data_IF_543919010461
#
_entry.id   IF_543919010461
#
_cell.length_a   1.000
_cell.length_b   1.000
_cell.length_c   1.000
_cell.angle_alpha   90.00
_cell.angle_beta   90.00
_cell.angle_gamma   90.00
#
_symmetry.space_group_name_H-M   'P 1'
#
loop_
_entity.id
_entity.type
_entity.pdbx_description
1 polymer ?
#
# COMPACT_ATOMS: atom_id res chain seq x y z
N UNK A 1 65.51 -20.51 33.14
CA UNK A 1 65.42 -20.39 31.56
C UNK A 1 65.03 -19.45 31.16
N UNK A 2 65.04 -18.45 30.85
CA UNK A 2 64.61 -17.26 30.44
C UNK A 2 64.76 -17.60 28.94
N UNK A 3 63.59 -17.59 28.26
CA UNK A 3 63.15 -17.68 26.97
C UNK A 3 64.27 -16.23 26.25
N UNK A 4 65.18 -17.00 24.94
CA UNK A 4 65.63 -16.02 23.82
C UNK A 4 64.71 -15.43 23.61
N UNK A 5 64.65 -13.91 23.69
CA UNK A 5 64.24 -12.47 22.89
C UNK A 5 65.28 -12.80 21.30
N UNK A 6 64.19 -13.80 20.36
CA UNK A 6 65.19 -13.30 19.18
C UNK A 6 64.99 -12.29 18.88
N UNK A 7 65.91 -11.18 18.16
CA UNK A 7 65.84 -9.80 17.67
C UNK A 7 65.16 -10.03 16.52
N UNK A 8 64.40 -9.29 15.87
CA UNK A 8 63.94 -9.24 14.32
C UNK A 8 64.73 -9.14 13.79
N UNK A 9 64.99 -9.90 12.72
CA UNK A 9 65.75 -9.33 11.65
C UNK A 9 65.94 -7.63 11.07
N UNK A 10 66.85 -7.08 11.22
CA UNK A 10 67.37 -5.87 10.82
C UNK A 10 67.07 -5.26 9.02
N UNK A 11 65.52 -5.35 9.31
CA UNK A 11 64.72 -5.07 8.05
C UNK A 11 64.19 -3.95 8.03
N UNK A 12 65.49 -3.52 6.96
CA UNK A 12 65.53 -2.08 6.62
C UNK A 12 64.03 -1.49 6.06
N UNK A 13 62.84 -1.60 6.40
CA UNK A 13 61.90 -1.58 5.50
C UNK A 13 61.44 -0.80 6.93
N UNK A 14 61.00 0.58 6.29
CA UNK A 14 60.47 1.61 7.04
C UNK A 14 59.54 1.10 8.35
N UNK A 15 58.25 0.88 7.45
CA UNK A 15 57.28 0.27 8.17
C UNK A 15 57.30 -1.29 8.84
N UNK A 16 56.86 -1.50 9.58
CA UNK A 16 56.77 -2.72 10.44
C UNK A 16 55.77 -3.20 10.73
N UNK A 17 55.03 -4.60 10.74
CA UNK A 17 54.22 -5.04 11.25
C UNK A 17 54.32 -5.69 12.31
N UNK A 18 53.38 -5.93 13.44
CA UNK A 18 53.84 -6.32 14.37
C UNK A 18 52.73 -6.66 15.31
N UNK A 19 53.05 -7.46 16.15
CA UNK A 19 51.71 -8.16 16.44
C UNK A 19 51.28 -9.35 16.16
N UNK A 20 49.72 -9.94 16.24
CA UNK A 20 48.95 -10.27 15.22
C UNK A 20 48.26 -9.51 14.02
N UNK A 21 49.01 -8.46 13.50
CA UNK A 21 48.85 -7.65 12.26
C UNK A 21 48.18 -6.42 12.40
N UNK A 22 48.40 -5.95 13.67
CA UNK A 22 47.54 -4.76 14.19
C UNK A 22 48.50 -3.36 14.69
N UNK A 23 49.61 -3.89 15.07
CA UNK A 23 51.00 -2.97 15.70
C UNK A 23 51.23 -2.50 14.44
N UNK A 24 51.53 -0.99 13.88
CA UNK A 24 52.49 -0.46 12.86
C UNK A 24 53.45 0.34 13.84
N UNK A 25 54.45 -0.22 13.66
CA UNK A 25 55.70 0.81 13.94
C UNK A 25 56.70 0.89 12.78
N UNK A 26 57.59 2.36 13.09
CA UNK A 26 58.39 2.65 12.41
C UNK A 26 59.31 2.19 12.70
N UNK A 27 60.43 1.22 11.95
CA UNK A 27 61.65 0.65 11.88
C UNK A 27 62.30 1.84 12.82
N UNK A 28 63.46 1.31 13.74
CA UNK A 28 64.56 2.04 14.01
C UNK A 28 65.60 2.58 13.32
N UNK A 29 66.02 1.28 12.78
CA UNK A 29 66.96 1.69 11.41
C UNK A 29 66.06 3.22 9.98
N UNK A 30 64.91 3.47 10.08
CA UNK A 30 64.17 4.32 9.37
C UNK A 30 64.11 5.64 9.89
N UNK A 31 64.14 5.29 11.41
CA UNK A 31 64.33 6.91 12.03
C UNK A 31 65.43 7.24 11.93
N UNK A 32 66.67 6.33 12.13
CA UNK A 32 67.94 6.72 12.07
C UNK A 32 68.29 7.50 10.60
N UNK A 33 67.67 6.70 9.53
CA UNK A 33 68.33 7.11 8.48
C UNK A 33 67.34 8.11 8.00
N UNK A 34 66.31 8.72 8.59
CA UNK A 34 65.82 9.51 8.42
C UNK A 34 65.76 10.98 8.55
N UNK A 35 66.78 11.02 10.40
CA UNK A 35 67.70 11.83 11.62
C UNK A 35 68.89 12.28 10.67
N UNK A 36 69.63 11.52 10.01
CA UNK A 36 70.72 11.14 8.97
C UNK A 36 70.34 12.24 7.78
N UNK A 37 69.67 12.07 6.74
CA UNK A 37 69.13 12.86 6.16
C UNK A 37 68.70 14.28 6.46
N UNK A 38 67.54 14.68 7.32
CA UNK A 38 67.24 15.64 7.96
C UNK A 38 68.52 16.66 8.54
N UNK A 39 69.32 15.48 9.30
CA UNK A 39 70.52 16.60 9.66
C UNK A 39 71.75 16.82 8.17
N UNK A 40 71.64 16.17 7.44
CA UNK A 40 72.89 16.16 6.32
C UNK A 40 72.01 17.21 5.64
N UNK A 41 70.83 17.45 5.35
CA UNK A 41 69.81 18.60 4.71
C UNK A 41 70.11 19.90 5.04
N UNK A 42 70.45 20.04 6.46
CA UNK A 42 70.18 21.01 7.46
C UNK A 42 71.90 21.88 7.19
N UNK A 43 72.52 21.20 7.14
CA UNK A 43 74.38 21.81 6.70
C UNK A 43 73.77 22.86 5.74
N UNK A 44 72.79 22.58 4.40
CA UNK A 44 73.11 23.21 3.70
C UNK A 44 72.01 24.67 3.57
N UNK A 45 72.64 25.77 3.69
CA UNK A 45 71.72 26.57 4.21
C UNK A 45 71.56 27.89 3.17
N UNK A 46 72.66 27.83 2.07
CA UNK A 46 72.80 28.76 1.25
C UNK A 46 73.57 27.61 -0.02
N UNK A 47 72.64 27.72 -1.32
CA UNK A 47 73.59 27.18 -2.73
C UNK A 47 73.60 28.94 -3.42
N UNK A 48 75.61 29.10 -3.26
CA UNK A 48 75.89 29.92 -3.80
C UNK A 48 76.85 29.62 -4.95
N UNK A 49 77.26 28.16 -5.20
CA UNK A 49 78.35 27.82 -6.18
C UNK A 49 78.03 26.22 -6.80
N UNK A 50 78.42 25.85 -7.66
CA UNK A 50 78.48 25.16 -8.67
C UNK A 50 78.64 23.37 -7.39
N UNK A 51 79.20 23.57 -6.58
CA UNK A 51 79.47 22.22 -5.38
C UNK A 51 78.73 22.11 -4.73
N UNK A 52 78.37 23.26 -4.37
CA UNK A 52 76.62 23.11 -3.27
C UNK A 52 75.32 23.17 -4.23
N UNK A 53 75.26 23.33 -5.28
CA UNK A 53 74.23 22.70 -6.10
C UNK A 53 74.37 21.35 -6.24
N UNK A 54 75.68 20.76 -6.66
CA UNK A 54 75.47 19.38 -6.65
C UNK A 54 75.26 18.31 -5.23
N UNK A 55 75.99 19.21 -4.25
CA UNK A 55 75.29 18.25 -2.89
C UNK A 55 74.19 18.51 -3.00
N UNK A 56 73.18 19.93 -2.78
CA UNK A 56 71.84 19.46 -2.50
C UNK A 56 71.16 19.16 -3.36
N UNK A 57 71.23 18.85 -4.82
CA UNK A 57 71.03 17.80 -5.38
C UNK A 57 70.60 16.52 -5.15
N UNK A 58 72.31 15.75 -4.57
CA UNK A 58 72.31 15.08 -4.05
C UNK A 58 71.52 14.59 -3.25
N UNK A 59 71.50 15.32 -1.92
CA UNK A 59 70.16 15.30 -0.64
C UNK A 59 68.78 15.27 -0.64
N UNK A 60 68.76 15.93 -1.88
CA UNK A 60 67.45 15.93 -2.74
C UNK A 60 66.49 14.71 -3.37
N UNK A 61 67.33 14.08 -4.10
CA UNK A 61 67.37 12.76 -4.45
C UNK A 61 67.59 12.02 -3.11
N UNK A 62 68.34 11.92 -2.40
CA UNK A 62 68.08 10.71 -0.97
C UNK A 62 67.04 10.91 0.19
N UNK A 63 66.63 12.21 -0.12
CA UNK A 63 64.57 12.61 0.16
C UNK A 63 64.02 12.10 0.03
N UNK A 64 64.11 12.36 -1.53
CA UNK A 64 62.76 12.11 -2.64
C UNK A 64 62.47 10.06 -2.45
N UNK A 65 63.79 9.55 -2.81
CA UNK A 65 64.20 8.20 -2.27
C UNK A 65 63.84 7.70 -1.41
N UNK A 66 63.80 8.14 0.19
CA UNK A 66 63.09 7.69 1.53
C UNK A 66 61.90 7.67 1.08
N UNK A 67 61.20 9.27 0.61
CA UNK A 67 59.79 9.61 0.67
C UNK A 67 59.40 8.38 -0.12
N UNK A 68 59.41 8.12 -1.51
CA UNK A 68 58.78 6.83 -2.90
C UNK A 68 58.94 5.41 -1.51
N UNK A 69 60.17 5.37 -0.78
CA UNK A 69 60.56 3.72 -0.03
C UNK A 69 59.54 3.99 0.73
N UNK A 70 59.00 4.79 1.46
CA UNK A 70 57.83 4.88 2.66
C UNK A 70 55.94 4.80 2.02
N UNK A 71 56.08 5.14 0.84
CA UNK A 71 55.18 5.12 0.33
C UNK A 71 54.98 3.51 -0.61
N UNK A 72 55.56 3.09 -0.47
CA UNK A 72 55.95 1.77 -1.09
C UNK A 72 55.53 1.03 -0.64
N UNK A 73 56.56 0.78 1.01
CA UNK A 73 56.16 0.03 2.01
C UNK A 73 55.05 0.31 2.06
N UNK A 74 54.04 1.36 2.97
CA UNK A 74 52.67 1.78 2.97
C UNK A 74 51.97 1.26 2.06
N UNK A 75 52.24 0.95 0.68
CA UNK A 75 51.36 0.66 -0.34
C UNK A 75 51.28 -1.25 -0.10
N UNK A 76 52.15 -1.94 0.02
CA UNK A 76 52.85 -3.35 0.49
C UNK A 76 51.77 -3.77 1.48
N UNK A 77 51.90 -2.91 2.90
CA UNK A 77 51.37 -3.26 4.43
C UNK A 77 50.29 -2.93 3.91
N UNK A 78 49.33 -2.37 3.43
CA UNK A 78 47.68 -1.84 3.36
C UNK A 78 47.48 -3.31 2.21
N UNK A 79 47.90 -3.67 1.36
CA UNK A 79 47.31 -4.81 -0.02
C UNK A 79 46.91 -6.10 0.48
N UNK A 80 47.76 -6.65 1.18
CA UNK A 80 46.81 -8.28 1.80
C UNK A 80 45.51 -7.60 2.99
N UNK A 81 45.42 -6.68 3.76
CA UNK A 81 44.67 -5.89 4.45
C UNK A 81 43.57 -5.96 3.28
N UNK A 82 43.28 -5.12 2.14
CA UNK A 82 42.78 -4.76 0.93
C UNK A 82 41.80 -6.14 0.22
N UNK A 83 43.30 -6.96 -0.37
CA UNK A 83 42.30 -8.11 -0.56
C UNK A 83 41.82 -8.82 0.62
N UNK A 84 42.30 -8.97 1.06
CA UNK A 84 41.31 -10.13 2.62
C UNK A 84 39.32 -9.31 2.67
N UNK A 85 39.82 -7.93 2.64
CA UNK A 85 38.45 -7.29 2.73
C UNK A 85 37.80 -7.67 1.37
N UNK A 86 38.28 -7.71 0.40
CA UNK A 86 37.60 -7.74 -1.35
C UNK A 86 37.07 -9.52 -1.13
N UNK A 87 38.10 -10.09 -0.59
CA UNK A 87 37.64 -11.55 -0.77
C UNK A 87 36.31 -11.98 0.33
N UNK A 88 36.23 -10.90 1.54
CA UNK A 88 35.46 -10.97 2.46
C UNK A 88 33.85 -10.85 1.58
N UNK A 89 34.07 -9.64 1.42
CA UNK A 89 32.67 -9.14 0.72
C UNK A 89 32.25 -9.93 -0.75
N UNK A 90 32.87 -10.65 -1.36
CA UNK A 90 33.02 -11.56 -2.75
C UNK A 90 32.33 -12.32 -2.12
N UNK A 91 32.48 -13.06 -0.93
CA UNK A 91 31.95 -14.25 -0.18
C UNK A 91 30.90 -13.87 0.02
N UNK A 92 30.59 -12.84 0.79
CA UNK A 92 29.75 -12.51 1.58
C UNK A 92 27.93 -12.57 0.59
N UNK A 93 29.06 -11.90 -0.78
CA UNK A 93 27.68 -11.20 -2.07
C UNK A 93 27.54 -12.82 -2.31
N UNK A 94 28.60 -13.20 -2.30
CA UNK A 94 27.64 -14.93 -3.58
C UNK A 94 26.81 -15.75 -2.56
N UNK A 95 27.05 -15.38 -0.94
CA UNK A 95 26.60 -16.23 -0.05
C UNK A 95 24.86 -15.73 0.34
N UNK A 96 24.47 -14.49 -0.12
CA UNK A 96 23.25 -13.81 -0.17
C UNK A 96 22.48 -13.93 -1.62
N UNK A 97 23.57 -14.17 -2.40
CA UNK A 97 22.86 -14.03 -3.55
C UNK A 97 21.77 -15.16 -4.00
N UNK A 98 21.95 -16.34 -3.50
CA UNK A 98 21.43 -17.39 -3.58
C UNK A 98 20.13 -16.96 -2.72
N UNK A 99 20.34 -16.60 -1.57
CA UNK A 99 19.18 -15.99 -0.80
C UNK A 99 17.77 -14.93 -1.45
N UNK A 100 18.44 -14.39 -1.91
CA UNK A 100 18.09 -13.05 -2.69
C UNK A 100 16.92 -13.40 -3.98
N UNK A 101 18.13 -14.25 -4.66
CA UNK A 101 17.39 -15.29 -6.16
C UNK A 101 15.91 -15.92 -5.38
N UNK A 102 15.94 -16.77 -4.19
CA UNK A 102 15.36 -17.65 -3.48
C UNK A 102 13.50 -16.54 -3.03
N UNK A 103 14.44 -15.47 -2.18
CA UNK A 103 13.69 -14.86 -2.10
C UNK A 103 12.76 -14.28 -2.89
N UNK A 104 12.89 -13.81 -4.14
CA UNK A 104 12.40 -13.53 -5.01
C UNK A 104 11.53 -14.43 -5.81
N UNK A 105 11.73 -15.49 -5.63
CA UNK A 105 11.25 -16.58 -6.11
C UNK A 105 9.83 -16.94 -5.58
N UNK A 106 10.16 -16.78 -4.25
CA UNK A 106 8.80 -16.83 -3.17
C UNK A 106 8.02 -15.99 -2.93
N UNK A 107 8.56 -14.63 -3.21
CA UNK A 107 7.56 -13.14 -3.92
C UNK A 107 6.68 -13.59 -5.25
N UNK A 108 7.50 -14.18 -6.01
CA UNK A 108 6.90 -14.37 -7.60
C UNK A 108 5.47 -15.00 -6.94
N UNK A 109 5.99 -16.29 -6.53
CA UNK A 109 4.96 -17.30 -6.30
C UNK A 109 3.88 -16.90 -5.24
N UNK A 110 4.02 -15.88 -4.73
CA UNK A 110 3.17 -15.73 -3.27
C UNK A 110 1.90 -14.53 -3.92
N UNK A 111 2.66 -13.94 -5.27
CA UNK A 111 1.71 -12.80 -6.15
C UNK A 111 1.31 -14.01 -6.87
N UNK A 112 1.49 -14.42 -7.70
CA UNK A 112 0.90 -15.39 -8.30
C UNK A 112 -0.54 -15.85 -7.52
N UNK A 113 -0.10 -16.65 -6.80
CA UNK A 113 -1.16 -16.74 -5.89
C UNK A 113 -2.18 -15.86 -5.60
N UNK A 114 -2.06 -14.90 -5.24
CA UNK A 114 -3.05 -13.51 -4.91
C UNK A 114 -3.72 -13.09 -5.62
N UNK A 115 -3.66 -13.42 -7.40
CA UNK A 115 -3.65 -12.82 -8.43
C UNK A 115 -5.17 -13.97 -8.62
N UNK A 116 -4.51 -15.33 -8.35
CA UNK A 116 -5.49 -16.73 -9.07
C UNK A 116 -6.65 -16.52 -7.66
N UNK A 117 -6.48 -16.73 -6.83
CA UNK A 117 -7.19 -15.92 -5.04
C UNK A 117 -8.57 -14.42 -5.99
N UNK A 118 -7.95 -13.65 -6.02
CA UNK A 118 -8.74 -12.51 -6.60
C UNK A 118 -9.69 -12.79 -7.74
N UNK A 119 -8.98 -13.58 -8.98
CA UNK A 119 -9.64 -14.03 -10.28
C UNK A 119 -10.90 -14.79 -9.78
N UNK A 120 -10.73 -15.82 -8.99
CA UNK A 120 -11.47 -16.46 -8.56
C UNK A 120 -12.90 -16.20 -7.75
N UNK A 121 -12.42 -15.26 -6.85
CA UNK A 121 -13.18 -14.40 -6.23
C UNK A 121 -13.95 -13.61 -7.20
N UNK A 122 -13.44 -12.87 -7.81
CA UNK A 122 -14.16 -11.66 -8.95
C UNK A 122 -15.54 -13.49 -9.95
N UNK A 123 -14.79 -14.02 -10.12
CA UNK A 123 -15.63 -15.06 -11.37
C UNK A 123 -16.87 -15.14 -10.05
N UNK A 124 -16.98 -15.26 -9.06
CA UNK A 124 -17.86 -16.09 -7.75
C UNK A 124 -18.94 -14.46 -8.13
N UNK A 125 -18.48 -13.59 -7.60
CA UNK A 125 -19.31 -12.17 -7.66
C UNK A 125 -19.85 -11.75 -9.21
N UNK A 126 -19.47 -12.43 -10.47
CA UNK A 126 -20.31 -11.89 -11.79
C UNK A 126 -21.02 -13.19 -11.43
N UNK A 127 -20.79 -14.60 -11.21
CA UNK A 127 -21.83 -15.89 -11.61
C UNK A 127 -22.62 -15.31 -10.33
N UNK A 128 -22.50 -14.60 -9.09
CA UNK A 128 -23.61 -14.67 -8.07
C UNK A 128 -24.74 -13.33 -9.08
N UNK A 129 -24.08 -12.05 -9.13
CA UNK A 129 -24.67 -11.22 -10.15
C UNK A 129 -25.67 -11.27 -11.39
N UNK A 130 -24.97 -12.42 -12.47
CA UNK A 130 -25.52 -12.53 -13.37
C UNK A 130 -26.69 -13.36 -12.83
N UNK A 131 -26.74 -14.31 -12.08
CA UNK A 131 -27.65 -15.00 -11.46
C UNK A 131 -29.00 -14.47 -10.28
N UNK A 132 -28.29 -12.93 -10.05
CA UNK A 132 -29.74 -12.28 -9.36
C UNK A 132 -30.00 -11.67 -10.50
N UNK A 133 -29.40 -10.83 -11.74
CA UNK A 133 -29.87 -10.32 -12.85
C UNK A 133 -31.09 -11.46 -13.78
N UNK A 134 -30.69 -12.55 -13.98
CA UNK A 134 -31.83 -13.55 -14.42
C UNK A 134 -33.18 -13.67 -13.31
N UNK A 135 -33.15 -14.04 -12.34
CA UNK A 135 -33.99 -13.83 -11.02
C UNK A 135 -34.76 -12.96 -11.17
N UNK A 136 -34.27 -11.43 -11.41
CA UNK A 136 -34.51 -10.29 -11.58
C UNK A 136 -35.35 -10.29 -12.33
N UNK A 137 -34.63 -11.10 -14.00
CA UNK A 137 -35.62 -11.03 -15.51
C UNK A 137 -37.31 -11.75 -15.24
N UNK A 138 -36.90 -12.93 -14.56
CA UNK A 138 -37.88 -13.59 -14.48
C UNK A 138 -38.59 -13.04 -13.55
N UNK A 139 -38.57 -12.11 -12.78
CA UNK A 139 -39.85 -12.18 -11.90
C UNK A 139 -40.42 -10.80 -12.37
N UNK A 140 -39.79 -9.90 -13.32
CA UNK A 140 -40.54 -8.71 -14.01
C UNK A 140 -41.32 -9.40 -15.12
N UNK A 141 -41.15 -10.35 -15.82
CA UNK A 141 -42.09 -11.25 -16.87
C UNK A 141 -42.65 -11.66 -16.16
N UNK A 142 -43.00 -12.34 -15.05
CA UNK A 142 -44.18 -12.98 -14.13
C UNK A 142 -44.46 -11.82 -13.91
N UNK A 143 -43.97 -10.31 -13.43
CA UNK A 143 -44.99 -9.35 -12.66
C UNK A 143 -45.79 -8.52 -13.80
N UNK A 144 -45.21 -8.58 -15.16
CA UNK A 144 -46.26 -8.01 -16.25
C UNK A 144 -47.21 -8.99 -16.81
N UNK A 145 -46.82 -10.41 -16.66
CA UNK A 145 -47.79 -11.38 -17.14
C UNK A 145 -48.95 -11.38 -16.39
N UNK A 146 -48.84 -11.07 -14.51
CA UNK A 146 -49.90 -11.19 -13.96
C UNK A 146 -50.44 -9.93 -14.01
N UNK A 147 -49.85 -8.51 -14.52
CA UNK A 147 -50.39 -7.06 -14.79
C UNK A 147 -51.70 -7.34 -15.74
N UNK A 148 -50.96 -7.61 -17.03
CA UNK A 148 -52.09 -8.43 -18.24
C UNK A 148 -52.94 -8.92 -17.88
N UNK A 149 -52.84 -10.26 -17.17
CA UNK A 149 -54.26 -10.67 -16.57
C UNK A 149 -55.41 -10.21 -15.58
N UNK A 150 -54.62 -9.31 -15.13
CA UNK A 150 -55.26 -8.26 -14.06
C UNK A 150 -56.40 -7.29 -15.05
N UNK A 151 -55.29 -6.75 -15.84
CA UNK A 151 -55.94 -5.46 -16.52
C UNK A 151 -57.29 -6.32 -17.52
N UNK A 152 -56.70 -7.63 -18.21
CA UNK A 152 -57.81 -8.03 -19.05
C UNK A 152 -58.91 -8.58 -18.14
N UNK A 153 -58.59 -8.88 -17.04
CA UNK A 153 -59.96 -9.27 -15.83
C UNK A 153 -61.17 -7.82 -15.54
N UNK A 154 -60.12 -6.99 -15.09
CA UNK A 154 -60.78 -5.60 -15.52
C UNK A 154 -61.36 -4.94 -16.69
N UNK A 155 -60.93 -5.44 -17.67
CA UNK A 155 -61.22 -4.75 -19.42
C UNK A 155 -62.74 -5.71 -19.30
N UNK A 156 -62.56 -7.45 -19.01
CA UNK A 156 -63.58 -8.33 -18.76
C UNK A 156 -65.07 -7.63 -18.14
N UNK A 157 -64.48 -7.23 -17.18
CA UNK A 157 -65.74 -7.11 -15.48
C UNK A 157 -66.41 -5.19 -15.95
N UNK A 158 -65.87 -4.53 -16.75
CA UNK A 158 -65.99 -3.44 -17.62
C UNK A 158 -67.03 -3.71 -18.66
N UNK A 159 -66.69 -4.73 -19.40
CA UNK A 159 -67.61 -4.91 -20.85
C UNK A 159 -68.90 -5.81 -19.97
N UNK A 160 -68.76 -6.08 -18.85
CA UNK A 160 -69.81 -7.44 -18.39
C UNK A 160 -70.28 -5.38 -18.10
N UNK A 161 -70.51 -4.58 -17.08
CA UNK A 161 -71.28 -3.43 -16.76
C UNK A 161 -71.93 -2.68 -17.79
N UNK A 162 -71.31 -2.69 -18.59
CA UNK A 162 -71.86 -1.86 -20.08
C UNK A 162 -72.62 -2.19 -20.71
N UNK A 163 -72.62 -3.85 -20.69
CA UNK A 163 -73.86 -4.56 -21.80
C UNK A 163 -75.31 -4.10 -21.57
N UNK A 164 -75.98 -3.01 -22.73
CA UNK A 164 -76.91 -2.91 -22.10
C UNK A 164 -78.27 -3.71 -23.40
N UNK A 165 -77.69 -5.19 -23.78
CA UNK A 165 -78.56 -5.69 -24.63
C UNK A 165 -78.67 -7.73 -23.95
N UNK A 166 -79.27 -8.28 -24.12
CA UNK A 166 -79.06 -9.55 -23.55
C UNK A 166 -78.00 -10.27 -24.53
N UNK A 167 -77.47 -10.23 -25.67
CA UNK A 167 -76.75 -10.72 -26.46
C UNK A 167 -75.37 -10.38 -26.14
N UNK A 168 -75.42 -8.99 -25.76
CA UNK A 168 -73.76 -8.21 -25.69
C UNK A 168 -73.61 -8.79 -23.90
N UNK A 169 -74.52 -9.00 -22.83
CA UNK A 169 -74.27 -10.17 -21.42
C UNK A 169 -73.67 -10.96 -21.85
N UNK A 170 -74.35 -11.92 -22.86
CA UNK A 170 -73.94 -13.57 -23.12
C UNK A 170 -72.38 -13.37 -23.28
N UNK A 171 -72.15 -12.52 -24.33
CA UNK A 171 -71.18 -12.64 -25.14
C UNK A 171 -70.12 -12.19 -23.94
N UNK A 172 -70.41 -11.33 -22.82
CA UNK A 172 -69.45 -10.23 -21.75
C UNK A 172 -69.21 -11.57 -20.84
N UNK A 173 -70.29 -12.60 -20.37
CA UNK A 173 -70.09 -13.59 -19.53
C UNK A 173 -68.91 -14.92 -20.02
N UNK A 174 -69.20 -14.95 -21.50
CA UNK A 174 -68.13 -16.00 -21.92
C UNK A 174 -66.70 -15.50 -22.12
N UNK A 175 -66.59 -14.14 -22.11
CA UNK A 175 -65.41 -13.52 -22.00
C UNK A 175 -65.08 -13.58 -20.40
N UNK A 176 -65.71 -13.16 -19.42
CA UNK A 176 -65.30 -13.43 -18.15
C UNK A 176 -64.93 -14.95 -17.53
N UNK A 177 -65.64 -15.74 -18.22
CA UNK A 177 -65.39 -17.12 -18.10
C UNK A 177 -64.15 -17.65 -18.63
N UNK A 178 -63.70 -16.91 -19.82
CA UNK A 178 -62.44 -17.46 -20.35
C UNK A 178 -60.97 -16.74 -19.83
N UNK A 179 -61.18 -15.56 -19.54
CA UNK A 179 -60.26 -14.93 -18.15
C UNK A 179 -60.25 -15.50 -17.25
N UNK A 180 -61.44 -15.96 -16.25
CA UNK A 180 -61.44 -16.82 -15.12
C UNK A 180 -61.06 -17.87 -15.07
N UNK A 181 -61.39 -18.55 -16.15
CA UNK A 181 -60.49 -20.05 -16.34
C UNK A 181 -58.95 -19.94 -16.77
N UNK A 182 -58.10 -19.01 -17.35
CA UNK A 182 -57.06 -18.42 -17.68
C UNK A 182 -56.26 -18.21 -16.87
N UNK A 183 -56.82 -17.04 -15.46
CA UNK A 183 -56.58 -16.62 -14.03
C UNK A 183 -56.38 -18.09 -13.11
N UNK A 184 -57.48 -18.83 -12.95
CA UNK A 184 -57.08 -20.04 -12.10
C UNK A 184 -55.85 -20.96 -12.47
N UNK A 185 -55.74 -21.41 -13.86
CA UNK A 185 -54.25 -22.27 -14.46
C UNK A 185 -53.00 -21.56 -13.63
N UNK A 186 -53.04 -20.17 -14.06
CA UNK A 186 -51.84 -19.43 -13.81
C UNK A 186 -51.72 -19.65 -12.46
N UNK A 187 -52.64 -19.00 -11.40
CA UNK A 187 -52.62 -19.11 -9.62
C UNK A 187 -52.26 -20.46 -9.24
N UNK A 188 -52.49 -21.51 -9.78
CA UNK A 188 -51.97 -22.97 -9.37
C UNK A 188 -50.48 -23.53 -9.78
N UNK A 189 -49.61 -22.17 -10.38
CA UNK A 189 -48.14 -22.33 -11.07
C UNK A 189 -47.23 -21.60 -9.95
N UNK A 190 -47.89 -20.31 -9.20
CA UNK A 190 -47.30 -19.86 -8.45
C UNK A 190 -46.65 -20.27 -7.23
N UNK A 191 -45.21 -20.91 -6.98
CA UNK A 191 -44.08 -20.85 -6.22
C UNK A 191 -44.27 -20.15 -5.22
N UNK A 192 -44.45 -21.00 -3.60
CA UNK A 192 -44.07 -19.65 -2.55
C UNK A 192 -43.13 -18.92 -2.21
N UNK A 193 -43.21 -18.20 -1.61
CA UNK A 193 -41.81 -17.23 -1.80
C UNK A 193 -40.48 -17.86 -0.76
N UNK A 194 -39.62 -17.98 -1.33
CA UNK A 194 -38.21 -18.70 -0.51
C UNK A 194 -37.87 -17.49 0.44
N UNK A 195 -37.88 -17.87 1.51
CA UNK A 195 -37.47 -17.24 2.28
C UNK A 195 -35.38 -17.16 2.35
N UNK A 196 -35.10 -16.20 1.45
CA UNK A 196 -33.89 -15.97 1.76
C UNK A 196 -33.12 -15.82 2.84
N UNK A 197 -33.06 -16.34 3.87
CA UNK A 197 -32.02 -16.05 4.87
C UNK A 197 -30.62 -16.14 4.13
N UNK A 198 -30.41 -15.31 3.90
CA UNK A 198 -28.21 -15.06 3.50
C UNK A 198 -27.52 -15.53 4.66
N UNK A 199 -26.79 -16.80 4.10
CA UNK A 199 -26.23 -17.32 4.57
C UNK A 199 -25.10 -16.63 4.47
N UNK A 200 -23.89 -15.35 4.94
CA UNK A 200 -22.75 -14.96 4.60
C UNK A 200 -21.10 -15.83 4.97
N UNK A 201 -20.99 -17.05 4.27
CA UNK A 201 -19.96 -17.76 3.80
C UNK A 201 -19.03 -16.97 4.08
N UNK A 202 -18.35 -16.29 5.26
CA UNK A 202 -16.49 -15.63 4.93
C UNK A 202 -15.55 -16.25 4.98
N UNK A 203 -15.18 -16.49 3.61
CA UNK A 203 -14.15 -17.42 3.50
C UNK A 203 -12.52 -16.82 4.63
N UNK A 204 -11.52 -18.07 4.76
CA UNK A 204 -10.80 -17.42 5.93
C UNK A 204 -9.61 -16.80 5.29
N UNK A 205 -9.19 -15.34 6.16
CA UNK A 205 -8.35 -15.13 5.52
C UNK A 205 -6.85 -14.93 5.28
N UNK A 206 -6.47 -14.74 4.03
CA UNK A 206 -4.96 -15.44 3.94
C UNK A 206 -4.11 -14.85 4.88
N UNK A 207 -3.03 -15.38 5.77
CA UNK A 207 -2.01 -14.54 6.75
C UNK A 207 -1.01 -13.44 5.67
N UNK A 208 -1.18 -12.54 6.26
CA UNK A 208 -0.17 -11.27 5.75
C UNK A 208 -0.71 -10.70 4.46
N UNK A 209 -2.17 -10.67 4.16
CA UNK A 209 -3.06 -9.10 3.43
C UNK A 209 -3.32 -8.30 4.71
N UNK A 210 -3.29 -6.86 4.80
CA UNK A 210 -4.03 -6.08 5.75
C UNK A 210 -5.10 -5.27 4.70
N UNK A 211 -6.26 -6.63 4.75
CA UNK A 211 -7.78 -6.16 4.14
C UNK A 211 -8.36 -4.32 5.03
N UNK A 212 -8.36 -3.34 4.24
CA UNK A 212 -8.89 -2.05 4.94
C UNK A 212 -10.56 -2.66 3.98
N UNK A 213 -11.60 -2.49 4.67
CA UNK A 213 -12.49 -2.26 4.13
C UNK A 213 -13.49 -0.73 3.68
N UNK A 214 -13.70 -0.89 2.56
CA UNK A 214 -14.39 0.06 1.55
C UNK A 214 -15.75 -0.19 1.37
N UNK A 215 -16.72 0.90 1.98
CA UNK A 215 -18.05 0.89 2.34
C UNK A 215 -18.51 2.42 1.59
N UNK A 216 -19.66 1.86 1.29
CA UNK A 216 -20.26 3.07 0.76
C UNK A 216 -21.89 3.23 1.86
N UNK A 217 -21.92 4.29 1.81
CA UNK A 217 -23.64 4.83 2.57
C UNK A 217 -24.71 4.70 1.74
N UNK A 218 -25.89 3.70 1.75
CA UNK A 218 -26.78 4.50 0.81
C UNK A 218 -28.14 4.85 1.62
N UNK A 219 -28.18 4.84 3.19
CA UNK A 219 -28.78 5.65 4.13
C UNK A 219 -28.14 6.17 5.59
N UNK A 220 -28.50 7.56 5.32
CA UNK A 220 -27.78 8.20 6.43
C UNK A 220 -28.61 8.30 7.68
N UNK A 221 -29.72 7.92 7.62
CA UNK A 221 -30.98 8.30 8.37
C UNK A 221 -30.90 7.31 9.22
N UNK A 222 -30.84 6.03 8.20
CA UNK A 222 -31.24 4.60 8.83
C UNK A 222 -29.74 4.35 10.10
N UNK A 223 -28.77 5.23 9.16
CA UNK A 223 -27.64 4.61 9.41
C UNK A 223 -27.40 5.30 11.13
N UNK A 224 -27.87 6.58 10.86
CA UNK A 224 -27.95 7.16 12.27
C UNK A 224 -28.85 6.90 13.51
N UNK A 225 -30.16 6.28 13.33
CA UNK A 225 -31.06 5.87 13.59
C UNK A 225 -30.39 4.56 14.63
N UNK A 226 -29.81 3.74 13.52
CA UNK A 226 -29.15 2.53 14.20
C UNK A 226 -28.02 1.99 15.24
N UNK A 227 -26.83 3.14 14.41
CA UNK A 227 -25.57 3.74 15.02
C UNK A 227 -24.77 4.78 15.03
N UNK A 228 -26.00 5.71 15.99
CA UNK A 228 -25.40 6.69 16.02
C UNK A 228 -24.07 7.30 16.40
N UNK A 229 -23.13 6.58 16.58
CA UNK A 229 -21.63 6.65 17.07
C UNK A 229 -20.40 6.81 15.92
N UNK A 230 -21.75 6.59 14.80
CA UNK A 230 -20.64 5.96 13.42
C UNK A 230 -20.64 7.28 12.63
N UNK A 231 -22.12 8.44 12.85
CA UNK A 231 -22.03 9.63 11.80
C UNK A 231 -22.32 10.87 12.89
N UNK A 232 -22.08 11.84 12.70
CA UNK A 232 -22.30 13.01 13.34
C UNK A 232 -23.55 13.67 12.53
N UNK A 233 -24.81 14.34 12.39
CA UNK A 233 -25.54 15.07 12.29
C UNK A 233 -25.42 16.40 12.29
N UNK A 234 -24.85 17.18 11.77
CA UNK A 234 -24.44 18.67 12.32
C UNK A 234 -25.62 19.52 11.36
N UNK A 235 -26.17 20.59 12.22
CA UNK A 235 -27.42 21.50 11.41
C UNK A 235 -26.59 22.36 11.11
N UNK A 236 -27.06 22.98 9.73
CA UNK A 236 -26.79 23.77 8.95
C UNK A 236 -27.37 25.37 9.70
N UNK A 237 -26.69 25.82 10.53
CA UNK A 237 -26.96 27.15 11.14
C UNK A 237 -27.31 28.38 10.51
N UNK A 238 -26.39 28.47 9.16
CA UNK A 238 -26.44 29.76 8.36
C UNK A 238 -27.98 29.61 7.55
N UNK A 239 -28.04 28.43 6.98
CA UNK A 239 -29.50 28.07 6.47
C UNK A 239 -30.30 27.93 6.93
N UNK A 240 -30.89 27.94 8.40
CA UNK A 240 -31.86 27.57 9.32
C UNK A 240 -31.99 29.35 9.80
N UNK A 241 -30.85 30.20 9.95
CA UNK A 241 -31.18 31.14 10.33
C UNK A 241 -32.01 32.43 9.38
N UNK A 242 -31.47 32.10 7.56
CA UNK A 242 -31.85 32.36 6.96
C UNK A 242 -33.17 31.82 6.41
N UNK A 243 -33.83 30.57 6.62
CA UNK A 243 -34.80 30.20 6.87
C UNK A 243 -36.11 30.85 7.64
N UNK A 244 -35.40 31.35 8.93
CA UNK A 244 -36.26 32.22 10.48
C UNK A 244 -36.59 33.45 9.42
N UNK A 245 -35.39 34.08 8.82
CA UNK A 245 -35.40 35.52 8.58
C UNK A 245 -36.34 35.63 7.36
N UNK A 246 -36.54 34.57 5.94
CA UNK A 246 -37.91 34.55 5.25
C UNK A 246 -38.77 34.34 5.61
N UNK A 247 -38.62 34.09 6.65
CA UNK A 247 -40.23 33.61 7.03
C UNK A 247 -40.62 34.21 8.57
N UNK A 248 -39.59 35.78 8.54
CA UNK A 248 -40.33 36.45 9.68
C UNK A 248 -41.53 37.26 9.04
N UNK A 249 -42.68 37.34 10.03
CA UNK A 249 -43.93 38.72 9.66
C UNK A 249 -43.67 39.55 11.25
N UNK A 250 -43.12 40.79 10.64
CA UNK A 250 -43.35 41.29 11.92
C UNK A 250 -42.16 40.63 12.96
N UNK A 251 -42.86 41.08 13.87
CA UNK A 251 -42.04 40.30 15.19
C UNK A 251 -42.29 38.87 15.74
N UNK A 252 -43.38 38.11 15.24
CA UNK A 252 -43.61 36.89 14.76
C UNK A 252 -42.86 36.02 14.86
N UNK A 253 -42.05 35.19 15.15
CA UNK A 253 -41.34 34.33 15.03
C UNK A 253 -41.97 32.62 14.12
N UNK A 254 -41.90 32.43 12.74
CA UNK A 254 -42.07 31.01 12.29
C UNK A 254 -41.81 30.27 13.54
N UNK A 255 -43.21 29.38 13.14
CA UNK A 255 -43.09 27.80 13.49
C UNK A 255 -42.48 26.86 12.76
N UNK A 256 -41.51 26.38 12.96
CA UNK A 256 -40.63 24.90 12.22
C UNK A 256 -40.73 24.06 13.45
N UNK A 257 -41.13 22.78 12.83
CA UNK A 257 -41.32 21.32 13.60
C UNK A 257 -39.95 21.20 13.84
N UNK A 258 -40.19 20.44 15.24
CA UNK A 258 -38.35 20.15 15.72
C UNK A 258 -37.35 21.68 15.97
N UNK A 259 -37.65 23.07 15.62
CA UNK A 259 -36.90 23.77 16.29
C UNK A 259 -37.63 24.46 17.07
N UNK A 260 -37.16 24.92 18.51
CA UNK A 260 -37.25 25.88 18.93
C UNK A 260 -36.43 27.28 18.88
N UNK A 261 -37.05 28.73 18.54
CA UNK A 261 -36.42 29.89 18.22
C UNK A 261 -36.63 30.93 19.57
N UNK A 262 -35.67 31.36 19.72
CA UNK A 262 -36.09 32.45 20.84
C UNK A 262 -35.02 33.97 20.13
N UNK A 263 -35.98 34.50 20.59
CA UNK A 263 -35.12 36.17 20.25
C UNK A 263 -34.49 36.46 21.80
N UNK A 264 -32.81 36.45 21.71
CA UNK A 264 -31.89 37.12 22.58
C UNK A 264 -31.15 38.23 22.69
N UNK A 265 -31.50 39.23 22.98
CA UNK A 265 -30.51 40.57 22.73
C UNK A 265 -29.33 40.58 22.82
N UNK A 266 -28.50 41.28 21.58
CA UNK A 266 -27.24 41.37 21.54
C UNK A 266 -26.46 42.27 21.99
N UNK A 267 -26.19 42.65 22.90
CA UNK A 267 -25.43 43.81 23.21
C UNK A 267 -24.26 43.69 22.63
N UNK A 268 -24.26 44.82 21.69
CA UNK A 268 -22.81 45.68 20.86
C UNK A 268 -22.25 45.73 21.59
#
# INVERSE_FOLDING_TARGET
MTPATIDPPETTDPLILTGEGYGLIIGTAAETAKATLLKNSKLIVEVTDPVGDAAADTQLKALAAMRIGLEKTRASVKKPALDFGLKVDQIAKSFIAEVIAEEGRLKKARGSYAEKVLQERNRVIRELEERRQEEGRQLREEQEAAQKLEDGRIAAEQALWEADSPEEEAAAAVAMEKVKAETSELTATVRPPVNTSVVTFAPPVPRGVKMVPEYEVTDIDALYRHNAGLVTLTPRRMEILEAIARGRIGDDLPQIPGLKIKLVPQVR
#
